data_IF_077071262209
#
_entry.id   IF_077071262209
#
_cell.length_a   1.000
_cell.length_b   1.000
_cell.length_c   1.000
_cell.angle_alpha   90.00
_cell.angle_beta   90.00
_cell.angle_gamma   90.00
#
_symmetry.space_group_name_H-M   'P 1'
#
loop_
_entity.id
_entity.type
_entity.pdbx_description
1 polymer ?
#
# COMPACT_ATOMS: atom_id res chain seq x y z
N UNK A 1 -3.50 -15.51 16.60
CA UNK A 1 -3.39 -14.82 15.32
C UNK A 1 -3.06 -13.37 15.50
N UNK A 2 -1.73 -13.05 14.87
CA UNK A 2 -1.69 -11.70 15.08
C UNK A 2 -1.72 -10.74 13.49
N UNK A 3 -2.54 -9.94 13.62
CA UNK A 3 -2.66 -8.92 12.18
C UNK A 3 -1.26 -8.37 11.93
N UNK A 4 -0.80 -8.04 10.93
CA UNK A 4 0.09 -6.59 9.91
C UNK A 4 -0.83 -6.04 9.55
N UNK A 5 -1.03 -5.24 9.66
CA UNK A 5 -1.58 -3.93 8.56
C UNK A 5 -0.79 -2.89 8.07
N UNK A 6 -0.49 -2.99 6.77
CA UNK A 6 0.59 -2.14 5.94
C UNK A 6 -0.17 -1.06 5.77
N UNK A 7 0.38 0.35 5.57
CA UNK A 7 -0.04 1.29 4.71
C UNK A 7 -0.01 1.47 3.50
N UNK A 8 0.29 0.09 2.84
CA UNK A 8 0.57 -0.03 1.02
C UNK A 8 0.16 -1.13 0.61
N UNK A 9 -0.29 -1.05 -0.86
CA UNK A 9 -0.61 -2.55 -1.10
C UNK A 9 0.64 -4.14 -0.23
N UNK A 10 -0.42 -4.65 -0.54
CA UNK A 10 0.13 -6.18 -0.52
C UNK A 10 1.81 -6.51 -1.85
N UNK A 11 0.38 -5.65 -2.87
CA UNK A 11 1.71 -6.32 -4.76
C UNK A 11 2.74 -5.40 -4.50
N UNK A 12 3.97 -5.91 -4.17
CA UNK A 12 4.92 -4.62 -4.11
C UNK A 12 5.69 -4.99 -4.99
N UNK A 13 5.79 -3.92 -5.66
CA UNK A 13 6.65 -4.12 -7.27
C UNK A 13 7.54 -2.60 -7.79
N UNK A 14 8.78 -3.11 -7.46
CA UNK A 14 9.60 -1.84 -7.64
C UNK A 14 9.81 -0.89 -8.71
N UNK A 15 9.58 0.17 -8.77
CA UNK A 15 9.09 1.38 -9.62
C UNK A 15 10.64 1.47 -10.31
N UNK A 16 10.62 1.91 -11.68
CA UNK A 16 12.22 2.63 -12.50
C UNK A 16 13.04 1.20 -12.49
N UNK A 17 14.66 2.21 -12.07
CA UNK A 17 15.55 1.49 -12.05
C UNK A 17 15.50 0.54 -11.39
N UNK A 18 14.54 -0.14 -10.34
CA UNK A 18 14.33 -0.94 -9.51
C UNK A 18 13.39 -2.73 -10.30
N UNK A 19 13.38 -2.65 -11.49
CA UNK A 19 13.26 -3.76 -12.28
C UNK A 19 14.34 -4.94 -12.79
N UNK A 20 15.32 -4.05 -12.38
CA UNK A 20 16.90 -5.57 -12.44
C UNK A 20 16.65 -5.75 -11.21
N UNK A 21 18.12 -6.89 -11.20
CA UNK A 21 18.26 -8.04 -10.29
C UNK A 21 17.91 -7.61 -9.08
N UNK A 22 18.59 -6.48 -8.60
CA UNK A 22 18.38 -5.94 -7.47
C UNK A 22 16.39 -6.41 -7.32
N UNK A 23 15.75 -4.90 -8.06
CA UNK A 23 14.18 -5.28 -7.80
C UNK A 23 13.72 -6.56 -7.85
N UNK A 24 13.98 -7.36 -8.46
CA UNK A 24 13.64 -9.15 -8.28
C UNK A 24 14.33 -9.84 -6.84
N UNK A 25 15.59 -9.40 -6.42
CA UNK A 25 15.59 -10.04 -5.03
C UNK A 25 14.80 -9.08 -4.12
N UNK A 26 14.07 -8.32 -4.20
CA UNK A 26 13.72 -7.17 -3.34
C UNK A 26 12.05 -8.04 -3.03
N UNK A 27 11.57 -8.28 -3.95
CA UNK A 27 10.07 -8.69 -4.51
C UNK A 27 10.11 -10.20 -3.81
N UNK A 28 11.35 -10.82 -3.67
CA UNK A 28 11.46 -12.09 -3.93
C UNK A 28 11.44 -12.19 -2.19
N UNK A 29 12.69 -11.39 -1.36
CA UNK A 29 12.34 -11.30 -0.42
C UNK A 29 11.05 -10.86 0.85
N UNK A 30 10.26 -10.04 0.42
CA UNK A 30 9.16 -9.49 0.62
C UNK A 30 7.96 -10.77 0.43
N UNK A 31 8.02 -11.47 -0.45
CA UNK A 31 7.38 -13.18 -0.73
C UNK A 31 7.69 -14.30 0.55
N UNK A 32 9.16 -13.69 0.77
CA UNK A 32 9.47 -14.64 1.96
C UNK A 32 9.02 -14.52 2.76
N UNK A 33 8.96 -13.03 3.12
CA UNK A 33 8.54 -12.18 4.44
C UNK A 33 7.32 -12.97 4.57
N UNK A 34 5.90 -12.71 3.55
CA UNK A 34 4.78 -12.69 3.68
C UNK A 34 4.63 -15.02 3.67
N UNK A 35 5.23 -15.62 3.46
CA UNK A 35 5.40 -16.89 3.63
C UNK A 35 5.34 -17.15 4.80
N UNK A 36 6.57 -16.68 5.45
CA UNK A 36 7.38 -16.24 7.03
C UNK A 36 5.81 -15.79 7.98
N UNK A 37 4.86 -14.76 7.82
CA UNK A 37 4.12 -14.47 8.69
C UNK A 37 3.21 -15.49 8.49
N UNK A 38 2.84 -16.39 7.42
CA UNK A 38 1.86 -17.44 6.98
C UNK A 38 2.08 -18.37 7.93
N UNK A 39 3.43 -19.06 8.03
CA UNK A 39 4.33 -20.02 9.02
C UNK A 39 3.66 -20.16 10.17
N UNK A 40 3.86 -18.89 11.04
CA UNK A 40 3.63 -18.17 12.13
C UNK A 40 2.26 -18.28 12.83
N UNK A 41 1.32 -18.59 11.40
CA UNK A 41 -0.10 -18.46 11.43
C UNK A 41 -0.97 -16.80 11.88
N UNK A 42 0.31 -16.20 11.05
CA UNK A 42 -0.11 -14.35 11.34
C UNK A 42 -0.79 -14.38 10.20
N UNK A 43 -1.86 -12.96 10.16
CA UNK A 43 -2.29 -12.63 9.05
C UNK A 43 -1.67 -11.10 8.48
N UNK A 44 -2.29 -10.63 7.09
CA UNK A 44 -1.59 -9.70 6.82
C UNK A 44 -2.89 -9.01 5.94
N UNK A 45 -2.57 -7.37 5.99
CA UNK A 45 -3.57 -6.50 5.16
C UNK A 45 -2.91 -5.76 4.65
N UNK A 46 -3.00 -5.00 3.08
CA UNK A 46 -2.64 -3.59 3.29
C UNK A 46 -3.74 -2.87 2.89
N UNK A 47 -3.73 -2.16 3.75
CA UNK A 47 -4.61 -0.76 4.18
C UNK A 47 -4.58 0.15 2.93
N UNK A 48 -5.35 0.76 1.82
CA UNK A 48 -5.13 1.56 0.51
C UNK A 48 -6.51 2.54 0.96
N UNK A 49 -6.13 3.80 1.33
CA UNK A 49 -7.13 4.78 1.35
C UNK A 49 -7.71 5.40 0.42
N UNK A 50 -8.78 5.86 -0.14
CA UNK A 50 -9.32 5.92 -1.56
C UNK A 50 -8.54 5.61 -2.85
N UNK A 51 -8.92 3.99 -3.33
CA UNK A 51 -8.60 3.80 -4.22
C UNK A 51 -8.64 4.18 -5.39
N UNK A 52 -8.10 5.04 -6.02
CA UNK A 52 -8.33 5.45 -7.62
C UNK A 52 -8.74 4.68 -9.05
N UNK A 53 -8.70 3.11 -8.43
CA UNK A 53 -8.46 2.04 -9.48
C UNK A 53 -10.30 1.21 -9.83
N UNK A 54 -10.07 0.92 -11.50
CA UNK A 54 -11.06 0.93 -11.89
C UNK A 54 -11.19 -0.76 -12.22
N UNK A 55 -10.75 -1.66 -11.30
CA UNK A 55 -10.41 -2.87 -11.39
C UNK A 55 -11.80 -3.67 -11.79
N UNK A 56 -12.53 -3.66 -10.81
CA UNK A 56 -14.30 -4.13 -10.79
C UNK A 56 -14.94 -3.40 -11.83
N UNK A 57 -14.98 -2.37 -12.23
CA UNK A 57 -15.48 -1.85 -13.21
C UNK A 57 -15.24 -2.06 -14.54
N UNK A 58 -13.67 -2.46 -14.78
CA UNK A 58 -13.13 -3.31 -16.06
C UNK A 58 -13.99 -4.57 -15.64
N UNK A 59 -13.62 -5.19 -15.09
CA UNK A 59 -14.40 -6.77 -15.09
C UNK A 59 -15.86 -6.67 -15.52
N UNK A 60 -16.87 -5.72 -14.93
CA UNK A 60 -18.43 -5.67 -15.10
C UNK A 60 -18.30 -5.12 -16.57
N UNK A 61 -17.92 -4.29 -17.02
CA UNK A 61 -17.62 -3.81 -18.32
C UNK A 61 -17.22 -4.75 -19.79
N UNK A 62 -16.16 -5.80 -18.79
CA UNK A 62 -16.02 -6.72 -20.10
C UNK A 62 -16.58 -7.69 -19.77
N UNK A 63 -17.80 -8.09 -18.74
CA UNK A 63 -18.91 -8.91 -18.79
C UNK A 63 -19.99 -8.58 -19.85
N UNK A 64 -20.45 -7.48 -19.79
CA UNK A 64 -21.45 -6.53 -20.53
C UNK A 64 -21.28 -7.06 -21.84
N UNK A 65 -19.76 -6.52 -22.52
CA UNK A 65 -19.40 -6.66 -23.69
C UNK A 65 -19.75 -7.81 -24.39
N UNK A 66 -18.81 -8.85 -23.56
CA UNK A 66 -19.41 -10.41 -23.74
C UNK A 66 -20.83 -11.01 -23.58
N UNK A 67 -21.81 -10.83 -22.78
CA UNK A 67 -23.08 -10.81 -22.82
C UNK A 67 -24.00 -10.44 -24.16
N UNK A 68 -23.32 -9.05 -24.53
CA UNK A 68 -23.61 -8.26 -25.68
C UNK A 68 -23.48 -8.39 -26.57
N UNK A 69 -22.19 -10.02 -26.79
CA UNK A 69 -21.83 -10.08 -28.19
C UNK A 69 -20.68 -9.28 -28.70
N UNK A 70 -19.87 -8.04 -28.04
CA UNK A 70 -19.44 -7.28 -28.19
C UNK A 70 -17.90 -7.66 -28.60
N UNK A 71 -16.92 -7.31 -29.09
CA UNK A 71 -15.29 -8.11 -28.99
C UNK A 71 -14.67 -7.34 -27.25
N UNK A 72 -13.93 -7.89 -26.80
CA UNK A 72 -13.18 -7.77 -25.95
C UNK A 72 -12.37 -6.53 -26.00
N UNK A 73 -11.74 -6.13 -27.41
CA UNK A 73 -11.32 -5.30 -28.07
C UNK A 73 -11.66 -4.07 -27.59
N UNK A 74 -13.15 -3.64 -28.05
CA UNK A 74 -13.50 -2.30 -27.60
C UNK A 74 -13.73 -1.83 -25.68
N UNK A 75 -13.01 -3.14 -25.24
CA UNK A 75 -12.83 -2.26 -23.89
C UNK A 75 -12.13 -1.37 -23.57
N UNK A 76 -11.57 -0.78 -24.70
CA UNK A 76 -10.90 0.58 -24.55
C UNK A 76 -10.96 1.89 -25.52
N UNK A 77 -12.57 1.56 -26.20
CA UNK A 77 -13.16 2.44 -26.36
C UNK A 77 -13.80 2.61 -25.55
N UNK A 78 -13.27 4.74 -25.78
CA UNK A 78 -14.43 5.33 -24.94
C UNK A 78 -15.86 5.59 -25.32
N UNK A 79 -16.54 5.14 -26.26
CA UNK A 79 -17.55 5.19 -26.90
C UNK A 79 -18.39 4.25 -26.50
N UNK A 80 -18.11 2.86 -25.84
CA UNK A 80 -18.22 1.87 -25.71
C UNK A 80 -18.38 1.90 -24.14
N UNK A 81 -17.37 1.99 -22.75
CA UNK A 81 -17.42 2.28 -21.69
C UNK A 81 -18.65 2.84 -21.16
N UNK A 82 -19.59 2.17 -20.49
CA UNK A 82 -21.08 2.42 -19.63
C UNK A 82 -20.68 2.88 -18.74
N UNK A 83 -19.61 2.64 -18.16
CA UNK A 83 -19.30 3.11 -16.39
C UNK A 83 -17.68 4.22 -16.87
N UNK A 84 -17.98 4.89 -17.97
CA UNK A 84 -16.45 5.97 -18.52
C UNK A 84 -16.86 7.12 -17.23
N UNK A 85 -15.38 7.84 -16.41
CA UNK A 85 -15.71 8.70 -15.31
C UNK A 85 -15.80 7.82 -14.45
N UNK A 86 -16.06 6.76 -14.01
CA UNK A 86 -16.59 6.41 -12.41
C UNK A 86 -14.92 5.58 -12.29
N UNK A 87 -15.08 5.59 -11.08
CA UNK A 87 -13.84 4.73 -10.35
C UNK A 87 -14.73 3.68 -9.20
N UNK A 88 -13.63 2.25 -9.18
CA UNK A 88 -14.74 1.55 -7.81
C UNK A 88 -14.78 2.24 -6.60
N UNK A 89 -14.07 2.92 -6.28
CA UNK A 89 -14.65 3.52 -5.40
C UNK A 89 -16.32 4.56 -5.45
N UNK A 90 -16.43 5.12 -6.53
CA UNK A 90 -17.87 5.46 -6.78
C UNK A 90 -18.88 4.41 -6.73
N UNK A 91 -18.66 3.31 -7.42
CA UNK A 91 -19.38 2.00 -7.19
C UNK A 91 -19.78 1.94 -5.93
N UNK A 92 -18.93 1.58 -4.77
CA UNK A 92 -18.71 0.52 -3.84
C UNK A 92 -19.39 1.60 -2.61
N UNK A 93 -18.87 3.00 -2.83
CA UNK A 93 -19.23 4.41 -1.71
C UNK A 93 -20.67 4.33 -1.74
N UNK A 94 -21.02 3.85 -2.78
CA UNK A 94 -22.73 3.87 -3.39
C UNK A 94 -23.40 2.97 -2.37
N UNK A 95 -22.78 1.83 -2.97
CA UNK A 95 -23.38 0.17 -2.11
C UNK A 95 -23.24 -0.33 -0.89
N UNK A 96 -21.90 0.26 -0.04
CA UNK A 96 -21.87 -0.19 1.34
C UNK A 96 -22.23 0.73 2.12
N UNK A 97 -22.56 0.13 3.27
CA UNK A 97 -22.87 0.57 4.21
C UNK A 97 -21.67 1.00 5.38
N UNK A 98 -21.44 1.60 6.46
CA UNK A 98 -20.25 1.94 7.26
C UNK A 98 -20.13 0.62 8.04
N UNK A 99 -18.94 0.55 7.45
CA UNK A 99 -18.59 -1.36 8.56
C UNK A 99 -18.95 -1.99 7.47
N UNK A 100 -19.25 -2.42 6.56
CA UNK A 100 -19.84 -3.03 5.23
C UNK A 100 -18.41 -3.25 4.25
N UNK A 101 -18.42 -4.69 3.66
CA UNK A 101 -17.42 -4.79 3.01
C UNK A 101 -17.76 -5.50 1.77
N UNK A 102 -17.63 -5.61 0.43
CA UNK A 102 -17.37 -5.95 -0.51
C UNK A 102 -17.02 -7.84 -1.04
N UNK A 103 -17.66 -8.58 -1.55
CA UNK A 103 -16.85 -9.46 -1.62
C UNK A 103 -15.31 -9.51 -1.88
N UNK A 104 -14.66 -10.75 -1.95
CA UNK A 104 -13.18 -10.82 -2.30
C UNK A 104 -12.99 -11.09 -3.44
N UNK A 105 -12.21 -10.05 -4.39
CA UNK A 105 -11.58 -10.37 -5.59
C UNK A 105 -10.26 -10.91 -5.14
N UNK A 106 -9.90 -11.70 -6.59
CA UNK A 106 -8.28 -11.69 -6.90
C UNK A 106 -7.78 -10.55 -8.19
N UNK A 107 -6.73 -10.04 -8.03
CA UNK A 107 -5.92 -9.46 -8.24
C UNK A 107 -5.38 -9.97 -9.25
N UNK A 108 -5.64 -9.36 -11.12
CA UNK A 108 -5.43 -10.12 -12.28
C UNK A 108 -4.76 -9.84 -12.81
N UNK A 109 -3.53 -8.77 -12.09
CA UNK A 109 -2.42 -8.41 -12.77
C UNK A 109 -0.89 -9.19 -13.02
N UNK A 110 -0.07 -8.67 -13.85
CA UNK A 110 0.60 -9.42 -13.84
C UNK A 110 1.55 -9.69 -13.33
N UNK A 111 1.80 -8.67 -12.45
CA UNK A 111 2.25 -9.10 -11.09
C UNK A 111 1.71 -9.60 -9.90
N UNK A 112 0.79 -10.17 -10.20
CA UNK A 112 -0.13 -10.72 -8.63
C UNK A 112 0.20 -12.19 -9.36
N UNK A 113 0.26 -12.47 -10.85
CA UNK A 113 0.97 -13.87 -11.28
C UNK A 113 2.30 -14.32 -10.86
N UNK A 114 2.97 -13.11 -10.84
CA UNK A 114 4.63 -13.64 -10.49
C UNK A 114 4.91 -13.97 -8.56
N UNK A 115 3.43 -13.36 -8.02
CA UNK A 115 3.26 -13.56 -6.40
C UNK A 115 3.23 -15.43 -6.58
N UNK A 116 1.88 -15.79 -7.05
CA UNK A 116 1.10 -16.82 -7.36
C UNK A 116 2.35 -17.94 -7.62
N UNK A 117 3.22 -17.47 -8.52
CA UNK A 117 3.81 -18.39 -9.40
C UNK A 117 4.90 -19.06 -8.12
N UNK A 118 5.49 -18.43 -7.42
CA UNK A 118 6.44 -18.84 -6.42
C UNK A 118 6.14 -19.53 -5.52
N UNK A 119 4.66 -19.21 -4.13
CA UNK A 119 3.55 -19.92 -3.54
C UNK A 119 2.36 -18.89 -3.91
N UNK A 120 1.78 -19.94 -4.30
CA UNK A 120 -0.02 -19.71 -4.47
C UNK A 120 -0.56 -19.22 -3.53
N UNK A 121 -0.25 -19.36 -1.97
CA UNK A 121 -1.02 -18.95 -1.22
C UNK A 121 -0.91 -17.51 -1.34
N UNK A 122 0.42 -16.74 -1.50
CA UNK A 122 0.76 -14.98 -1.64
C UNK A 122 0.38 -14.62 -2.84
N UNK A 123 -0.87 -14.94 -3.54
CA UNK A 123 -1.88 -14.83 -4.52
C UNK A 123 -2.26 -13.35 -3.34
N UNK A 124 -2.15 -12.17 -4.36
CA UNK A 124 -3.39 -11.44 -3.32
C UNK A 124 -4.76 -10.93 -3.91
N UNK A 125 -5.40 -11.05 -3.43
CA UNK A 125 -6.85 -10.85 -3.02
C UNK A 125 -7.11 -9.12 -2.48
N UNK A 126 -8.23 -9.12 -3.11
CA UNK A 126 -8.81 -7.98 -2.62
C UNK A 126 -10.29 -7.83 -2.11
N UNK A 127 -10.19 -6.86 -1.44
CA UNK A 127 -12.31 -5.93 -0.73
C UNK A 127 -11.99 -4.85 -0.87
N UNK A 128 -12.98 -4.09 -0.74
CA UNK A 128 -13.34 -2.50 -0.42
C UNK A 128 -14.22 -2.86 0.74
N UNK A 129 -13.67 -1.89 1.66
CA UNK A 129 -14.68 -0.99 3.11
C UNK A 129 -14.96 -0.06 3.11
N UNK A 130 -16.21 0.21 3.27
CA UNK A 130 -16.51 1.47 4.03
C UNK A 130 -16.60 1.43 5.28
N UNK A 131 -15.03 2.14 5.56
CA UNK A 131 -14.60 2.98 6.83
C UNK A 131 -15.54 3.69 7.84
N UNK A 132 -16.12 4.47 7.12
CA UNK A 132 -16.88 5.51 7.84
C UNK A 132 -18.19 5.96 6.83
N UNK A 133 -19.09 6.67 7.59
CA UNK A 133 -20.51 7.61 7.05
C UNK A 133 -19.84 8.31 6.16
N UNK A 134 -20.98 8.80 4.68
CA UNK A 134 -20.41 10.31 4.24
C UNK A 134 -19.42 9.27 2.75
N UNK A 135 -19.84 10.35 1.84
CA UNK A 135 -18.62 10.04 0.81
C UNK A 135 -16.91 9.92 1.47
N UNK A 136 -16.61 9.41 0.55
CA UNK A 136 -14.84 9.01 0.38
C UNK A 136 -14.49 8.59 1.76
N UNK A 137 -14.99 7.65 2.63
CA UNK A 137 -14.61 6.92 2.83
C UNK A 137 -15.07 5.39 2.82
N UNK A 138 -14.25 5.01 1.67
CA UNK A 138 -13.46 4.10 1.28
C UNK A 138 -12.30 3.52 0.65
N UNK A 139 -12.19 2.82 1.12
CA UNK A 139 -10.69 1.88 1.32
C UNK A 139 -10.67 0.45 0.91
N UNK A 140 -9.56 0.31 0.13
CA UNK A 140 -9.11 -1.04 -0.49
C UNK A 140 -8.45 -1.39 0.53
N UNK A 141 -8.23 -2.94 0.73
CA UNK A 141 -7.79 -3.79 1.57
C UNK A 141 -7.58 -4.86 1.01
N UNK A 142 -6.08 -5.30 0.70
CA UNK A 142 -5.20 -6.14 -0.25
C UNK A 142 -4.98 -7.06 0.73
N UNK A 143 -5.56 -8.29 1.07
CA UNK A 143 -5.25 -9.54 1.53
C UNK A 143 -4.54 -10.71 0.73
N UNK A 144 -3.64 -11.72 1.33
CA UNK A 144 -2.87 -13.01 0.68
C UNK A 144 -4.15 -13.72 0.70
N UNK A 145 -4.24 -14.54 -0.17
CA UNK A 145 -4.88 -15.93 -0.32
C UNK A 145 -5.64 -16.69 0.83
N UNK A 146 -4.02 -16.58 1.81
CA UNK A 146 -4.34 -18.01 2.92
C UNK A 146 -5.73 -16.83 3.44
N UNK A 147 -5.56 -15.96 3.72
CA UNK A 147 -6.36 -15.40 4.62
C UNK A 147 -7.89 -15.01 4.01
N UNK A 148 -7.62 -15.01 2.66
CA UNK A 148 -8.86 -15.13 1.35
C UNK A 148 -9.98 -15.95 1.82
N UNK A 149 -9.28 -17.63 2.05
CA UNK A 149 -9.44 -18.59 1.98
C UNK A 149 -10.34 -18.96 2.99
N UNK A 150 -9.61 -18.32 4.34
CA UNK A 150 -9.82 -19.04 5.55
C UNK A 150 -11.51 -18.02 5.89
N UNK A 151 -12.30 -18.27 6.13
CA UNK A 151 -14.03 -17.60 6.70
C UNK A 151 -13.28 -16.57 7.74
N UNK A 152 -12.59 -17.83 8.84
CA UNK A 152 -12.70 -16.86 10.06
C UNK A 152 -11.10 -16.26 10.08
N UNK A 153 -10.55 -16.07 9.59
CA UNK A 153 -9.35 -15.51 9.58
C UNK A 153 -10.05 -13.95 8.53
N UNK A 154 -10.83 -14.48 7.42
CA UNK A 154 -10.76 -13.00 6.79
C UNK A 154 -12.43 -11.71 7.63
N UNK A 155 -13.24 -12.71 8.31
CA UNK A 155 -13.58 -12.06 9.47
C UNK A 155 -13.26 -11.40 10.12
N UNK A 156 -12.22 -12.05 10.62
CA UNK A 156 -10.88 -11.53 11.63
C UNK A 156 -10.83 -10.56 11.87
N UNK A 157 -9.81 -10.04 10.05
CA UNK A 157 -9.34 -8.87 9.49
C UNK A 157 -10.30 -7.82 9.38
N UNK A 158 -11.50 -8.28 8.93
CA UNK A 158 -12.54 -7.33 8.35
C UNK A 158 -13.08 -6.66 9.97
N UNK A 159 -13.02 -7.57 11.02
CA UNK A 159 -13.51 -7.47 12.59
C UNK A 159 -12.92 -5.74 13.16
N UNK A 160 -11.17 -6.68 13.13
CA UNK A 160 -10.49 -5.76 13.65
C UNK A 160 -9.98 -3.84 12.41
N UNK A 161 -10.22 -4.33 11.06
CA UNK A 161 -10.12 -2.94 10.38
C UNK A 161 -11.13 -1.79 10.96
N UNK A 162 -12.04 -2.65 10.75
CA UNK A 162 -13.60 -1.63 10.92
C UNK A 162 -13.66 -1.52 12.43
N UNK A 163 -13.06 -1.89 13.66
CA UNK A 163 -12.98 -1.46 14.86
C UNK A 163 -11.85 -0.47 15.02
N UNK A 164 -10.61 -0.90 14.17
CA UNK A 164 -9.93 0.52 14.42
C UNK A 164 -9.97 1.39 13.49
N UNK A 165 -10.68 1.73 12.69
CA UNK A 165 -11.34 3.00 11.96
C UNK A 165 -12.09 3.37 12.70
N UNK A 166 -13.29 3.01 13.64
CA UNK A 166 -13.70 3.62 14.64
C UNK A 166 -13.33 4.64 15.72
N UNK A 167 -11.85 4.36 15.60
CA UNK A 167 -11.63 5.05 16.85
C UNK A 167 -11.20 6.19 16.80
N UNK A 168 -10.52 6.40 15.33
CA UNK A 168 -10.44 8.05 14.56
C UNK A 168 -11.75 8.44 13.55
N UNK A 169 -12.38 7.58 13.68
CA UNK A 169 -13.41 8.28 12.27
C UNK A 169 -13.75 7.19 11.37
N UNK A 170 -12.20 7.05 10.81
CA UNK A 170 -12.33 6.42 9.12
C UNK A 170 -11.02 5.98 8.55
N UNK A 171 -10.11 5.99 9.55
CA UNK A 171 -8.97 5.50 8.93
C UNK A 171 -8.06 4.59 10.25
N UNK A 172 -7.61 3.15 10.40
CA UNK A 172 -7.18 2.32 11.11
C UNK A 172 -6.40 3.32 12.24
N UNK A 173 -6.36 3.28 13.53
CA UNK A 173 -5.41 3.41 14.19
C UNK A 173 -4.27 3.54 14.77
N UNK A 174 -4.37 1.97 14.38
CA UNK A 174 -2.83 1.15 14.23
C UNK A 174 -1.73 1.88 13.21
N UNK A 175 -2.03 2.51 12.03
CA UNK A 175 -1.18 2.28 11.06
C UNK A 175 -1.42 4.38 11.38
N UNK A 176 -1.86 5.17 12.55
CA UNK A 176 -1.64 6.38 12.46
C UNK A 176 -0.43 6.37 13.84
N UNK A 177 -0.53 4.85 14.47
CA UNK A 177 0.28 5.12 15.73
C UNK A 177 1.57 4.27 15.38
N UNK A 178 1.59 3.63 13.91
CA UNK A 178 2.89 3.41 13.44
C UNK A 178 3.70 4.66 13.07
N UNK A 179 3.10 5.69 12.07
CA UNK A 179 3.34 7.23 11.78
C UNK A 179 4.11 7.42 12.83
N UNK A 180 3.48 7.68 14.05
CA UNK A 180 3.68 8.81 15.19
C UNK A 180 5.12 8.05 16.05
N UNK A 181 5.27 6.89 15.73
CA UNK A 181 6.42 5.93 16.36
C UNK A 181 7.31 6.41 15.31
N UNK A 182 7.20 5.86 13.88
CA UNK A 182 8.06 6.09 12.76
C UNK A 182 8.58 7.23 12.58
N UNK A 183 8.28 8.63 12.93
CA UNK A 183 8.97 9.99 13.43
C UNK A 183 10.54 9.85 13.52
N UNK A 184 11.28 9.70 12.65
CA UNK A 184 12.71 10.18 12.86
C UNK A 184 12.88 11.87 13.32
N UNK A 185 13.10 11.33 14.30
CA UNK A 185 13.47 13.09 14.77
C UNK A 185 14.63 13.51 14.67
N UNK A 186 14.92 14.99 14.66
CA UNK A 186 16.29 15.88 13.86
C UNK A 186 17.66 15.02 15.07
N UNK A 187 17.80 14.69 16.11
CA UNK A 187 18.48 14.02 16.69
C UNK A 187 18.95 12.75 16.24
N UNK A 188 17.83 11.77 15.76
CA UNK A 188 18.27 10.87 14.93
C UNK A 188 18.61 10.71 13.56
N UNK A 189 18.34 11.69 12.74
CA UNK A 189 18.81 12.34 11.73
C UNK A 189 20.15 12.68 11.48
N UNK A 190 20.62 13.60 12.60
CA UNK A 190 21.83 14.27 12.38
C UNK A 190 22.91 12.54 12.96
N UNK A 191 22.72 11.47 14.07
CA UNK A 191 23.00 10.56 14.35
C UNK A 191 23.46 9.22 12.91
N UNK A 192 22.64 9.36 11.79
CA UNK A 192 22.13 8.67 10.77
C UNK A 192 23.42 9.40 9.75
N UNK A 193 23.65 11.06 9.85
CA UNK A 193 24.34 11.53 8.74
C UNK A 193 25.63 11.33 9.64
N UNK A 194 25.97 11.50 10.79
CA UNK A 194 27.38 10.91 11.27
C UNK A 194 27.51 9.64 11.39
N UNK A 195 26.94 8.76 11.33
CA UNK A 195 27.31 7.14 10.58
C UNK A 195 27.73 7.43 9.73
N UNK A 196 26.96 7.99 8.42
CA UNK A 196 26.64 7.68 7.12
C UNK A 196 28.69 8.57 6.93
N UNK A 197 28.83 9.41 7.22
CA UNK A 197 29.91 10.57 7.20
C UNK A 197 31.12 9.24 7.73
N UNK A 198 31.17 8.91 8.83
CA UNK A 198 32.06 7.81 9.53
C UNK A 198 32.70 6.69 8.40
N UNK A 199 31.61 6.17 8.20
CA UNK A 199 30.99 5.48 7.14
C UNK A 199 32.20 5.03 5.14
N UNK A 200 31.53 6.90 5.47
CA UNK A 200 32.39 7.06 4.53
C UNK A 200 34.17 7.33 4.48
N UNK A 201 33.96 8.25 5.40
CA UNK A 201 35.47 8.33 5.54
C UNK A 201 36.21 7.16 5.97
N UNK A 202 35.84 5.86 6.77
CA UNK A 202 36.32 4.56 6.37
C UNK A 202 36.86 3.87 5.18
N UNK A 203 36.11 4.75 4.19
CA UNK A 203 36.38 3.96 2.29
C UNK A 203 36.99 4.94 1.96
N UNK A 204 37.82 6.18 2.38
CA UNK A 204 38.26 7.32 1.93
C UNK A 204 37.28 7.85 1.11
N UNK A 205 36.07 7.78 1.20
CA UNK A 205 35.10 8.75 0.22
C UNK A 205 34.54 10.08 1.31
N UNK A 206 35.51 11.28 0.18
CA UNK A 206 34.97 12.59 1.06
C UNK A 206 33.47 12.89 0.32
N UNK A 207 32.40 13.17 0.43
CA UNK A 207 30.67 13.66 -0.11
C UNK A 207 31.54 14.90 0.04
N UNK A 208 31.75 16.13 -1.54
CA UNK A 208 31.15 17.12 -1.33
C UNK A 208 30.06 17.83 -1.35
N UNK A 209 30.04 18.85 0.03
CA UNK A 209 28.87 19.23 0.73
C UNK A 209 28.29 19.74 -0.71
N UNK A 210 26.74 19.90 -0.52
CA UNK A 210 26.59 20.18 -1.38
C UNK A 210 25.95 21.85 -1.47
N UNK A 211 26.19 22.60 -2.60
CA UNK A 211 25.80 23.91 -1.84
C UNK A 211 24.91 24.68 -1.05
N UNK A 212 23.59 23.91 -1.08
CA UNK A 212 22.48 24.12 0.30
C UNK A 212 23.09 23.45 0.95
N UNK A 213 23.77 22.91 1.69
CA UNK A 213 24.72 22.18 2.67
C UNK A 213 25.56 23.31 3.31
N UNK A 214 25.98 23.82 2.35
CA UNK A 214 26.77 25.22 2.20
C UNK A 214 25.96 26.60 2.96
N UNK A 215 25.24 26.66 2.91
CA UNK A 215 24.24 27.83 2.73
C UNK A 215 23.50 27.95 4.01
N UNK A 216 23.08 26.56 4.23
CA UNK A 216 22.67 25.90 5.90
C UNK A 216 24.10 26.19 6.87
N UNK A 217 25.07 25.67 6.27
CA UNK A 217 26.15 26.05 7.90
C UNK A 217 26.32 27.38 7.80
N UNK A 218 26.42 28.35 6.85
CA UNK A 218 26.82 29.44 6.89
C UNK A 218 25.61 30.21 7.76
N UNK A 219 24.26 30.17 7.41
CA UNK A 219 23.44 30.29 7.45
C UNK A 219 23.21 30.41 9.41
N UNK A 220 23.58 29.40 10.01
CA UNK A 220 23.99 28.65 10.97
C UNK A 220 25.03 29.43 12.25
N UNK A 221 26.92 29.83 11.17
CA UNK A 221 27.54 29.96 12.00
C UNK A 221 27.70 31.79 12.04
N UNK A 222 26.74 32.47 11.45
CA UNK A 222 26.35 34.14 11.21
C UNK A 222 25.55 34.70 12.58
N UNK A 223 24.95 33.28 13.98
CA UNK A 223 24.90 34.07 14.54
C UNK A 223 25.37 34.19 16.07
N UNK A 224 26.71 35.13 16.41
CA UNK A 224 27.35 35.15 17.04
C UNK A 224 26.60 36.34 17.96
N UNK A 225 25.88 35.57 19.04
CA UNK A 225 24.70 36.89 20.28
C UNK A 225 26.15 37.97 20.43
N UNK A 226 25.79 38.95 19.80
CA UNK A 226 26.02 40.22 20.33
C UNK A 226 25.44 40.47 21.58
N UNK A 227 25.73 40.45 23.06
CA UNK A 227 25.67 40.54 24.37
C UNK A 227 26.01 42.14 24.36
N UNK A 228 25.13 43.30 24.72
CA UNK A 228 25.27 44.30 24.97
C UNK A 228 24.79 44.81 26.08
#
# INVERSE_FOLDING_TARGET
PTLGVLDQRLLYWPIGNGSGIQGKRVVEQWQEAMTAVRLTGGWLAGFIDRPGKRSVLTMLHTLDLDNSGRKISDLYRFDSDIFAGLTDTDLFDTLLQPGERSVVFVDVSQHNNTFAGRDAHNEVCFFYLKTGPGEGHLARVDIPLWVARDKAALGSVHALLVDQCRIIGSYPYVITRADEIAVVGRRDQEELENRIALLLAEQDIHPSATGKQRSKDFARGGKTRFEG
#
